data_IF_143535009746
#
_entry.id   IF_143535009746
#
_cell.length_a   1.000
_cell.length_b   1.000
_cell.length_c   1.000
_cell.angle_alpha   90.00
_cell.angle_beta   90.00
_cell.angle_gamma   90.00
#
_symmetry.space_group_name_H-M   'P 1'
#
loop_
_entity.id
_entity.type
_entity.pdbx_description
1 polymer ?
#
# COMPACT_ATOMS: atom_id res chain seq x y z
N UNK A 1 -5.51 -3.35 -22.34
CA UNK A 1 -6.01 -3.17 -21.39
C UNK A 1 -6.34 -2.86 -20.47
N UNK A 2 -7.71 -2.81 -20.33
CA UNK A 2 -8.81 -1.36 -19.61
C UNK A 2 -9.11 -2.02 -18.56
N UNK A 3 -8.82 -1.24 -17.11
CA UNK A 3 -8.84 -1.62 -15.93
C UNK A 3 -10.16 -1.57 -15.63
N UNK A 4 -10.65 -2.79 -14.40
CA UNK A 4 -11.89 -2.77 -13.64
C UNK A 4 -12.47 -1.52 -13.37
N UNK A 5 -11.37 -0.68 -12.79
CA UNK A 5 -12.08 0.53 -11.99
C UNK A 5 -11.61 1.75 -13.01
N UNK A 6 -11.81 2.91 -12.54
CA UNK A 6 -11.07 4.61 -12.96
C UNK A 6 -9.80 4.31 -13.03
N UNK A 7 -9.07 4.70 -14.66
CA UNK A 7 -8.08 4.34 -14.87
C UNK A 7 -7.11 5.58 -14.28
N UNK A 8 -7.85 7.24 -13.30
CA UNK A 8 -7.26 7.52 -13.17
C UNK A 8 -6.18 7.33 -11.85
N UNK A 9 -4.97 8.20 -12.13
CA UNK A 9 -4.00 8.40 -11.18
C UNK A 9 -3.59 7.18 -11.22
N UNK A 10 -3.85 6.04 -12.42
CA UNK A 10 -2.97 4.38 -12.40
C UNK A 10 -1.76 4.11 -13.61
N UNK A 11 -0.68 3.32 -13.15
CA UNK A 11 0.02 3.21 -14.27
C UNK A 11 -0.22 2.06 -14.10
N UNK A 12 -0.11 0.87 -16.00
CA UNK A 12 0.48 -0.41 -16.40
C UNK A 12 1.39 -0.97 -15.68
N UNK A 13 1.11 -2.50 -15.39
CA UNK A 13 2.46 -3.08 -15.35
C UNK A 13 2.61 -4.23 -16.42
N UNK A 14 2.69 -4.07 -17.34
CA UNK A 14 2.86 -5.75 -18.35
C UNK A 14 3.20 -6.51 -17.52
N UNK A 15 4.47 -6.76 -17.02
CA UNK A 15 4.89 -8.07 -16.25
C UNK A 15 3.72 -8.94 -15.36
N UNK A 16 2.69 -7.78 -15.27
CA UNK A 16 2.11 -8.54 -13.88
C UNK A 16 0.95 -8.56 -14.52
N UNK A 17 0.62 -8.12 -15.86
CA UNK A 17 -0.75 -7.47 -16.23
C UNK A 17 -1.77 -6.68 -15.21
N UNK A 18 -1.54 -5.91 -14.84
CA UNK A 18 -1.65 -4.97 -13.69
C UNK A 18 -2.07 -3.56 -13.32
N UNK A 19 -2.78 -3.13 -13.15
CA UNK A 19 -2.99 -1.13 -13.22
C UNK A 19 -2.57 -1.34 -11.76
N UNK A 20 -2.00 -0.05 -11.40
CA UNK A 20 -1.09 0.06 -10.06
C UNK A 20 -1.59 1.72 -9.91
N UNK A 21 -1.70 2.32 -8.34
CA UNK A 21 -1.99 3.51 -8.49
C UNK A 21 -0.23 4.13 -8.43
N UNK A 22 -0.58 5.23 -8.74
CA UNK A 22 0.91 6.11 -8.75
C UNK A 22 1.69 5.97 -7.87
N UNK A 23 0.41 6.81 -6.89
CA UNK A 23 1.17 7.83 -5.98
C UNK A 23 0.08 6.73 -4.65
N UNK A 24 0.87 6.89 -3.37
CA UNK A 24 0.04 6.35 -2.20
C UNK A 24 -0.95 6.61 -1.76
N UNK A 25 -1.94 6.03 -0.84
CA UNK A 25 -3.34 6.33 -1.23
C UNK A 25 -3.56 8.23 -0.55
N UNK A 26 -4.35 8.53 -1.35
CA UNK A 26 -4.48 10.18 -0.79
C UNK A 26 -6.50 10.20 -0.61
N UNK A 27 -7.15 9.12 -1.17
CA UNK A 27 -8.75 9.56 -0.76
C UNK A 27 -9.02 7.98 0.02
N UNK A 28 -10.38 8.10 0.20
CA UNK A 28 -10.74 7.50 1.50
C UNK A 28 -12.06 7.11 1.38
N UNK A 29 -13.06 6.58 1.63
CA UNK A 29 -14.94 6.42 1.78
C UNK A 29 -15.32 7.10 0.43
N UNK A 30 -14.30 6.23 -1.13
CA UNK A 30 -14.91 6.16 -2.32
C UNK A 30 -14.42 6.76 -2.81
N UNK A 31 -13.40 8.15 -2.37
CA UNK A 31 -12.68 9.27 -3.42
C UNK A 31 -11.69 8.74 -3.98
N UNK A 32 -11.10 9.06 -5.07
CA UNK A 32 -10.26 8.78 -6.10
C UNK A 32 -9.03 8.40 -5.15
N UNK A 33 -8.18 7.16 -4.91
CA UNK A 33 -7.42 7.10 -3.87
C UNK A 33 -5.61 7.43 -4.51
N UNK A 34 -5.75 7.81 -5.80
CA UNK A 34 -4.12 8.06 -6.52
C UNK A 34 -4.48 9.26 -6.96
N UNK A 35 -4.10 10.41 -6.29
CA UNK A 35 -4.04 11.64 -6.75
C UNK A 35 -2.17 12.60 -6.50
N UNK A 36 -1.68 13.34 -7.54
CA UNK A 36 -0.70 14.01 -7.34
C UNK A 36 -1.28 15.27 -6.32
N UNK A 37 -0.26 15.44 -5.25
CA UNK A 37 -0.42 16.53 -4.30
C UNK A 37 -1.32 16.49 -3.56
N UNK A 38 -2.16 15.24 -3.49
CA UNK A 38 -3.18 14.83 -2.54
C UNK A 38 -2.77 14.59 -1.00
N UNK A 39 -3.92 14.64 -0.13
CA UNK A 39 -3.38 14.62 1.36
C UNK A 39 -3.09 13.06 1.62
N UNK A 40 -2.22 12.63 1.93
CA UNK A 40 -2.02 11.36 2.40
C UNK A 40 -2.82 10.76 3.32
N UNK A 41 -3.54 9.76 2.76
CA UNK A 41 -4.63 8.46 3.90
C UNK A 41 -3.50 7.69 4.74
N UNK A 42 -3.24 8.11 5.92
CA UNK A 42 -2.17 7.26 7.11
C UNK A 42 -3.40 7.00 8.30
N UNK A 43 -2.80 6.71 9.43
CA UNK A 43 -3.40 6.59 11.12
C UNK A 43 -4.52 5.79 11.01
N UNK A 44 -4.87 4.96 9.98
CA UNK A 44 -5.72 3.67 9.61
C UNK A 44 -5.65 2.54 9.83
N UNK A 45 -6.33 1.62 10.09
CA UNK A 45 -6.56 -0.09 10.38
C UNK A 45 -6.42 -0.44 9.02
N UNK A 46 -5.65 -1.61 8.98
CA UNK A 46 -5.60 -2.00 7.76
C UNK A 46 -6.95 -2.11 6.89
N UNK A 47 -8.11 -2.67 7.79
CA UNK A 47 -9.23 -2.94 7.14
C UNK A 47 -9.99 -1.46 6.64
N UNK A 48 -9.75 -0.39 6.88
CA UNK A 48 -9.92 0.84 6.44
C UNK A 48 -9.61 1.00 5.05
N UNK A 49 -8.13 0.63 4.97
CA UNK A 49 -7.31 0.88 3.78
C UNK A 49 -7.99 -0.08 2.90
N UNK A 50 -7.95 -1.32 2.81
CA UNK A 50 -8.84 -2.11 2.65
C UNK A 50 -10.08 -2.20 1.81
N UNK A 51 -10.74 -1.58 2.56
CA UNK A 51 -12.40 -1.25 2.09
C UNK A 51 -12.64 0.30 1.14
N UNK A 52 -11.31 1.12 1.35
CA UNK A 52 -10.88 2.10 0.59
C UNK A 52 -10.62 1.78 -1.03
N UNK A 53 -9.86 0.94 -0.59
CA UNK A 53 -9.70 0.10 -2.15
C UNK A 53 -10.66 -0.32 -2.66
N UNK A 54 -11.49 -1.18 -2.22
CA UNK A 54 -12.89 -1.86 -2.65
C UNK A 54 -13.82 -1.05 -3.52
N UNK A 55 -13.98 0.74 -2.35
CA UNK A 55 -15.17 0.87 -2.49
C UNK A 55 -15.06 1.59 -4.38
N UNK A 56 -13.79 1.56 -4.26
CA UNK A 56 -13.35 2.21 -5.99
C UNK A 56 -12.77 1.45 -6.97
N UNK A 57 -13.21 0.25 -7.07
CA UNK A 57 -12.95 -1.18 -7.66
C UNK A 57 -11.52 -1.70 -7.53
N UNK A 58 -10.60 -1.48 -6.52
CA UNK A 58 -9.32 -1.70 -6.36
C UNK A 58 -9.36 -2.63 -5.45
N UNK A 59 -8.09 -3.38 -5.00
CA UNK A 59 -7.43 -3.94 -3.55
C UNK A 59 -6.04 -3.73 -3.46
N UNK A 60 -5.82 -3.97 -1.88
CA UNK A 60 -4.20 -3.42 -1.90
C UNK A 60 -3.51 -4.33 -2.45
N UNK A 61 -2.08 -4.38 -2.42
CA UNK A 61 -0.99 -4.94 -3.46
C UNK A 61 -1.12 -6.22 -2.69
N UNK A 62 -0.39 -7.31 -3.27
CA UNK A 62 -0.23 -8.29 -2.95
C UNK A 62 1.89 -8.26 -2.61
N UNK A 63 2.62 -9.52 -2.22
CA UNK A 63 3.77 -8.95 -1.78
C UNK A 63 4.45 -9.50 -2.88
N UNK A 64 4.19 -9.91 -4.19
CA UNK A 64 4.70 -10.61 -4.95
C UNK A 64 4.66 -9.52 -6.01
N UNK A 65 3.55 -8.71 -5.70
CA UNK A 65 3.28 -7.83 -7.44
C UNK A 65 4.29 -6.42 -6.36
N UNK A 66 4.19 -6.36 -5.27
CA UNK A 66 4.78 -4.99 -4.40
C UNK A 66 6.09 -4.94 -4.80
N UNK A 67 6.85 -6.42 -5.32
CA UNK A 67 8.61 -6.59 -5.34
C UNK A 67 9.17 -6.13 -6.77
N UNK A 68 7.79 -6.38 -7.55
CA UNK A 68 8.01 -6.06 -8.91
C UNK A 68 8.16 -4.39 -9.40
N UNK A 69 6.67 -4.06 -8.42
CA UNK A 69 6.27 -2.29 -8.56
C UNK A 69 6.91 -1.44 -7.75
N UNK A 70 7.82 -1.81 -6.96
CA UNK A 70 8.75 -1.33 -6.23
C UNK A 70 10.31 -1.08 -6.97
N UNK A 71 10.32 -2.14 -8.15
CA UNK A 71 11.29 -2.18 -8.95
C UNK A 71 12.23 -0.73 -9.64
N UNK A 72 13.83 -0.79 -9.05
CA UNK A 72 14.19 0.57 -9.39
C UNK A 72 13.61 2.07 -8.68
N UNK A 73 12.89 1.75 -6.88
CA UNK A 73 13.21 2.66 -6.24
C UNK A 73 14.43 2.87 -5.63
N UNK A 74 14.36 3.56 -4.66
CA UNK A 74 15.36 4.68 -4.27
C UNK A 74 16.04 2.88 -3.44
N UNK A 75 17.26 2.94 -3.19
CA UNK A 75 17.33 1.52 -1.99
C UNK A 75 18.19 2.06 -0.81
N UNK A 76 18.02 1.45 0.49
CA UNK A 76 18.46 2.28 1.80
C UNK A 76 18.31 3.65 2.08
N UNK A 77 17.42 4.14 1.15
CA UNK A 77 17.10 5.64 1.47
C UNK A 77 15.66 5.85 2.19
N UNK A 78 16.00 6.76 2.73
CA UNK A 78 14.24 7.09 3.38
C UNK A 78 13.75 8.93 2.48
N UNK A 79 13.06 9.00 2.92
CA UNK A 79 12.41 10.72 1.80
C UNK A 79 13.62 11.61 2.68
N UNK A 80 13.80 13.01 2.21
CA UNK A 80 14.74 13.68 2.40
C UNK A 80 14.08 14.24 3.54
N UNK A 81 15.26 14.31 4.77
CA UNK A 81 14.71 15.20 6.24
C UNK A 81 14.33 14.07 7.05
N UNK A 82 14.10 12.25 6.47
CA UNK A 82 13.69 11.39 7.19
C UNK A 82 12.82 11.92 8.27
N UNK A 83 11.93 12.43 7.91
CA UNK A 83 10.36 12.62 8.58
C UNK A 83 9.61 12.92 8.12
N UNK A 84 7.69 12.95 8.77
CA UNK A 84 6.71 12.61 7.92
C UNK A 84 6.87 14.07 6.85
N UNK A 85 6.32 14.39 5.71
CA UNK A 85 6.53 15.33 5.43
C UNK A 85 5.60 16.53 5.74
N UNK A 86 6.12 17.90 5.16
CA UNK A 86 5.10 19.08 5.73
C UNK A 86 5.12 20.30 4.62
N UNK A 87 3.96 19.77 3.58
CA UNK A 87 2.70 19.43 4.23
C UNK A 87 2.81 17.63 4.17
N UNK A 88 2.18 17.22 4.61
CA UNK A 88 1.62 15.46 4.06
C UNK A 88 1.09 15.25 2.62
N UNK A 89 1.68 15.37 1.89
CA UNK A 89 1.05 15.06 0.37
C UNK A 89 1.53 14.15 -0.15
N UNK A 90 1.30 13.56 -1.59
CA UNK A 90 1.83 12.40 -2.15
C UNK A 90 2.38 13.10 -3.66
N UNK A 91 3.30 12.34 -3.64
CA UNK A 91 3.81 12.06 -5.05
C UNK A 91 5.12 14.15 -4.50
N UNK A 92 6.06 13.80 -6.06
CA UNK A 92 7.46 15.23 -5.88
C UNK A 92 8.29 14.68 -4.85
N UNK A 93 8.40 13.97 -3.65
CA UNK A 93 9.38 13.55 -2.72
C UNK A 93 10.92 13.34 -3.46
N UNK A 94 11.70 13.58 -2.68
CA UNK A 94 13.05 12.72 -3.02
C UNK A 94 13.45 12.28 -1.69
N UNK A 95 14.46 11.21 -1.88
CA UNK A 95 15.03 10.53 -0.84
C UNK A 95 16.60 11.31 -0.50
N UNK A 96 16.63 10.92 0.68
CA UNK A 96 18.17 11.15 1.04
C UNK A 96 19.42 11.32 0.27
N UNK A 97 19.29 11.03 -0.95
CA UNK A 97 20.11 10.68 -1.75
C UNK A 97 20.07 11.70 -2.31
N UNK A 98 18.87 12.72 -2.49
CA UNK A 98 18.88 13.28 -3.90
C UNK A 98 17.91 12.85 -5.45
N UNK A 99 17.63 11.64 -5.13
CA UNK A 99 16.66 10.97 -6.12
C UNK A 99 15.27 11.37 -6.17
N UNK A 100 14.76 11.12 -6.65
CA UNK A 100 13.15 10.93 -6.68
C UNK A 100 12.39 9.44 -6.41
N UNK A 101 12.08 9.76 -5.74
CA UNK A 101 11.24 8.22 -5.30
C UNK A 101 10.68 8.16 -5.79
N UNK A 102 10.87 7.41 -7.29
CA UNK A 102 10.01 6.89 -8.21
C UNK A 102 10.72 5.36 -8.73
N UNK A 103 9.61 4.39 -8.71
CA UNK A 103 10.11 3.00 -9.51
C UNK A 103 10.34 2.96 -10.81
N UNK A 104 10.48 1.66 -11.80
CA UNK A 104 11.15 1.94 -12.97
C UNK A 104 9.51 2.05 -13.84
N UNK A 105 8.54 1.42 -12.91
CA UNK A 105 6.86 2.00 -13.70
C UNK A 105 6.63 2.74 -13.28
N UNK A 106 7.00 4.27 -12.63
CA UNK A 106 7.15 5.21 -12.67
C UNK A 106 5.92 5.50 -11.12
N UNK A 107 5.91 4.32 -10.22
CA UNK A 107 5.06 4.85 -8.98
C UNK A 107 5.80 5.71 -8.08
N UNK A 108 5.25 6.28 -7.61
CA UNK A 108 5.98 7.23 -6.74
C UNK A 108 6.09 6.68 -5.14
N UNK A 109 6.97 7.07 -4.53
CA UNK A 109 7.15 6.68 -3.13
C UNK A 109 6.89 4.74 -2.62
N UNK A 110 7.03 4.15 -3.60
CA UNK A 110 7.07 2.89 -3.47
C UNK A 110 7.80 2.50 -1.81
N UNK A 111 8.93 3.62 -1.82
CA UNK A 111 10.05 3.01 -0.84
C UNK A 111 10.71 4.16 0.17
N UNK A 112 10.23 4.14 1.39
CA UNK A 112 10.96 5.36 1.88
C UNK A 112 10.27 5.94 2.60
N UNK A 113 9.12 6.55 2.40
CA UNK A 113 8.42 7.20 2.94
C UNK A 113 7.27 6.54 3.73
N UNK A 114 6.57 5.97 3.30
CA UNK A 114 5.30 5.20 4.26
C UNK A 114 5.49 3.53 4.00
N UNK A 115 5.15 2.74 5.47
CA UNK A 115 5.04 1.59 5.07
C UNK A 115 3.81 1.27 4.20
N UNK A 116 4.17 0.81 3.13
CA UNK A 116 2.28 0.45 2.72
C UNK A 116 2.33 -1.35 3.16
N UNK A 117 0.67 -0.86 3.87
CA UNK A 117 -0.53 -2.13 3.67
C UNK A 117 -0.23 -3.34 2.59
N UNK A 118 0.32 -4.16 2.85
CA UNK A 118 -0.63 -5.25 1.85
C UNK A 118 -1.60 -6.00 1.97
N UNK A 119 -1.90 -6.65 0.95
CA UNK A 119 -3.31 -7.32 1.17
C UNK A 119 -3.01 -9.08 1.90
N UNK A 120 -1.17 -9.01 2.13
CA UNK A 120 -1.11 -10.52 2.84
C UNK A 120 -1.43 -10.31 4.39
N UNK A 121 -2.40 -11.43 4.63
CA UNK A 121 -2.66 -11.27 6.29
C UNK A 121 -1.85 -12.58 6.80
N UNK A 122 -1.49 -12.55 7.80
CA UNK A 122 -0.79 -14.04 8.34
C UNK A 122 -1.83 -14.32 9.37
N UNK A 123 -1.73 -15.25 10.12
CA UNK A 123 -1.83 -15.63 11.66
C UNK A 123 -0.38 -16.04 12.41
N UNK A 124 -0.23 -15.25 13.30
CA UNK A 124 0.54 -15.25 14.00
C UNK A 124 0.86 -15.99 15.74
N UNK A 125 1.45 -16.78 16.24
CA UNK A 125 1.17 -17.56 17.37
C UNK A 125 0.88 -16.52 18.41
N UNK A 126 -0.40 -16.55 18.78
CA UNK A 126 -1.06 -16.04 20.07
C UNK A 126 -1.56 -17.20 20.64
N UNK A 127 -2.34 -17.07 22.15
CA UNK A 127 -3.31 -18.21 22.43
C UNK A 127 -4.52 -16.98 22.96
N UNK A 128 -5.70 -17.17 22.66
CA UNK A 128 -6.89 -16.84 23.01
C UNK A 128 -7.60 -16.81 22.24
N UNK A 129 -9.00 -16.35 22.00
CA UNK A 129 -10.06 -15.98 21.08
C UNK A 129 -9.94 -14.60 21.36
N UNK A 130 -10.11 -13.39 20.51
CA UNK A 130 -10.14 -12.17 20.45
C UNK A 130 -10.72 -11.49 19.04
N UNK A 131 -11.18 -10.28 19.45
CA UNK A 131 -11.60 -9.01 18.50
C UNK A 131 -10.60 -8.35 17.83
N UNK A 132 -9.36 -8.67 17.82
CA UNK A 132 -8.22 -7.90 17.49
C UNK A 132 -8.76 -7.57 16.25
N UNK A 133 -9.53 -7.94 15.60
CA UNK A 133 -9.48 -7.82 14.18
C UNK A 133 -10.19 -6.89 13.41
N UNK A 134 -10.51 -5.73 14.15
CA UNK A 134 -11.77 -4.63 13.58
C UNK A 134 -13.14 -5.70 13.36
N UNK A 135 -13.47 -6.53 13.71
CA UNK A 135 -14.34 -7.25 13.87
C UNK A 135 -14.95 -7.22 14.64
N UNK A 136 -16.86 -7.10 15.12
CA UNK A 136 -16.93 -6.89 16.43
C UNK A 136 -17.50 -8.80 16.39
N UNK A 137 -17.62 -8.94 17.73
CA UNK A 137 -17.74 -10.41 18.26
C UNK A 137 -18.91 -10.95 17.92
N UNK A 138 -20.07 -10.25 17.42
CA UNK A 138 -21.30 -10.79 17.51
C UNK A 138 -21.10 -11.54 15.47
N UNK A 139 -19.74 -11.12 14.57
CA UNK A 139 -19.62 -12.04 13.27
C UNK A 139 -18.36 -13.17 13.30
N UNK A 140 -17.96 -13.07 14.80
CA UNK A 140 -17.05 -13.89 14.95
C UNK A 140 -15.60 -13.47 15.46
N UNK A 141 -14.59 -14.67 15.95
CA UNK A 141 -13.68 -14.63 16.58
C UNK A 141 -12.74 -14.64 15.84
N UNK A 142 -11.17 -14.31 16.01
CA UNK A 142 -10.36 -14.42 16.09
C UNK A 142 -9.07 -15.52 17.07
N UNK A 143 -9.17 -17.21 16.74
CA UNK A 143 -7.75 -17.71 17.75
C UNK A 143 -6.94 -17.52 17.24
N UNK A 144 -5.51 -16.58 18.32
CA UNK A 144 -4.52 -16.02 18.20
C UNK A 144 -4.42 -14.51 18.04
N UNK A 145 -3.52 -14.33 16.74
CA UNK A 145 -3.58 -12.58 16.62
C UNK A 145 -3.60 -12.68 15.14
N UNK A 146 -3.73 -11.85 14.60
CA UNK A 146 -3.72 -11.78 13.22
C UNK A 146 -2.86 -10.03 13.02
N UNK A 147 -1.30 -10.83 11.84
CA UNK A 147 -1.21 -9.79 11.35
C UNK A 147 -1.42 -9.39 9.59
N UNK A 148 -0.66 -7.83 9.44
CA UNK A 148 -0.62 -7.62 7.95
C UNK A 148 0.83 -7.08 7.45
N UNK A 149 1.05 -8.09 6.18
CA UNK A 149 2.34 -7.17 6.03
C UNK A 149 2.60 -5.67 5.28
N UNK A 150 3.63 -4.98 6.15
CA UNK A 150 4.11 -3.83 5.80
C UNK A 150 5.27 -4.19 4.33
N UNK A 151 5.29 -3.19 3.80
CA UNK A 151 6.78 -3.10 2.55
C UNK A 151 7.11 -1.86 2.56
N UNK A 152 8.33 -1.68 2.22
CA UNK A 152 9.01 -0.08 1.05
C UNK A 152 9.93 0.45 2.63
N UNK A 153 9.39 0.55 3.73
CA UNK A 153 9.69 1.19 5.16
C UNK A 153 9.17 2.62 4.95
N UNK A 154 9.39 3.17 6.06
CA UNK A 154 9.11 4.59 6.62
C UNK A 154 10.04 5.56 6.45
N UNK A 155 9.95 6.64 6.60
CA UNK A 155 10.68 7.60 6.70
C UNK A 155 12.39 7.45 7.84
N UNK A 156 11.61 6.98 8.97
CA UNK A 156 12.19 6.44 10.00
C UNK A 156 13.33 5.33 9.78
N UNK A 157 13.10 4.57 9.05
CA UNK A 157 13.63 3.14 8.50
C UNK A 157 15.00 3.73 7.93
N UNK A 158 15.55 4.35 7.51
CA UNK A 158 17.19 4.99 6.77
C UNK A 158 17.36 3.65 5.78
N UNK A 159 18.20 2.71 5.97
CA UNK A 159 18.54 1.94 5.52
C UNK A 159 18.00 0.84 5.35
N UNK A 160 16.82 0.79 6.28
CA UNK A 160 15.88 -0.64 5.83
C UNK A 160 15.21 -0.46 5.35
N UNK A 161 14.73 1.14 4.35
CA UNK A 161 13.96 1.13 3.14
C UNK A 161 14.23 0.52 1.99
N UNK A 162 13.95 0.17 1.42
CA UNK A 162 13.31 -0.48 0.00
C UNK A 162 12.92 -1.47 -0.55
N UNK A 163 12.68 -2.16 -2.09
CA UNK A 163 11.64 -2.64 -2.81
C UNK A 163 10.96 -3.85 -1.93
N UNK A 164 12.66 -4.82 -1.67
CA UNK A 164 12.28 -5.90 -0.84
C UNK A 164 11.88 -5.82 0.89
N UNK A 165 12.05 -4.56 1.62
CA UNK A 165 11.94 -4.34 3.25
C UNK A 165 10.11 -4.93 3.28
N UNK A 166 10.49 -5.74 4.28
CA UNK A 166 9.23 -6.09 4.94
C UNK A 166 9.14 -6.21 6.18
N UNK A 167 7.58 -5.52 6.95
CA UNK A 167 7.51 -5.56 8.29
C UNK A 167 6.43 -6.28 8.76
N UNK A 168 6.61 -7.71 9.32
CA UNK A 168 5.59 -9.20 9.55
C UNK A 168 5.01 -8.92 11.11
N UNK A 169 5.10 -8.05 11.17
CA UNK A 169 4.83 -8.14 13.18
C UNK A 169 3.58 -7.41 13.33
N UNK A 170 3.31 -6.06 12.42
CA UNK A 170 2.19 -5.52 13.30
C UNK A 170 0.66 -5.87 12.25
N UNK A 171 0.00 -5.64 13.79
CA UNK A 171 -1.28 -6.19 13.68
C UNK A 171 -1.87 -5.33 12.97
N UNK A 172 -3.20 -6.03 12.24
CA UNK A 172 -3.92 -5.36 11.18
C UNK A 172 -4.83 -4.08 12.07
N UNK A 173 -5.00 -4.60 13.42
CA UNK A 173 -5.26 -3.02 14.25
C UNK A 173 -4.63 -1.98 14.41
N UNK A 174 -3.79 -2.13 14.14
CA UNK A 174 -2.37 -1.04 14.13
C UNK A 174 -2.51 0.16 13.22
N UNK A 175 -2.42 1.51 14.16
CA UNK A 175 -2.42 2.51 13.28
C UNK A 175 -1.17 3.18 13.82
N UNK A 176 -1.10 4.33 12.17
CA UNK A 176 0.44 5.03 12.66
C UNK A 176 0.55 6.24 11.27
N UNK A 177 1.27 6.98 11.34
CA UNK A 177 1.09 8.23 10.70
C UNK A 177 2.31 7.51 9.27
N UNK A 178 3.03 6.79 10.02
CA UNK A 178 4.17 6.39 9.02
C UNK A 178 3.59 4.92 8.34
N UNK A 179 2.25 4.71 8.10
CA UNK A 179 1.38 3.56 7.14
C UNK A 179 0.65 4.31 6.77
N UNK A 180 0.42 3.66 5.13
CA UNK A 180 -0.36 3.80 4.31
C UNK A 180 -1.19 2.78 3.49
N UNK A 181 -2.23 2.72 2.43
CA UNK A 181 -2.19 2.21 1.38
C UNK A 181 -2.04 2.02 -0.05
N UNK A 182 -1.98 1.61 -0.76
CA UNK A 182 -1.66 1.66 -2.60
C UNK A 182 -2.91 0.35 -3.27
N UNK A 183 -3.66 0.84 -4.10
CA UNK A 183 -4.62 0.12 -4.95
C UNK A 183 -4.07 -0.44 -5.66
N UNK A 184 -4.18 -1.33 -6.05
CA UNK A 184 -3.99 -2.33 -7.63
C UNK A 184 -5.54 -2.68 -8.10
N UNK A 185 -5.68 -2.89 -9.50
CA UNK A 185 -6.67 -3.89 -10.15
C UNK A 185 -6.08 -3.98 -11.70
N UNK A 186 -6.45 -5.30 -11.27
CA UNK A 186 -6.42 -6.19 -12.60
C UNK A 186 -7.46 -5.63 -14.60
N UNK A 187 -7.10 -6.14 -14.93
CA UNK A 187 -7.71 -5.49 -16.70
C UNK A 187 -9.22 -6.23 -16.62
N UNK A 188 -9.79 -5.48 -17.27
CA UNK A 188 -10.76 -6.40 -17.68
C UNK A 188 -10.56 -7.33 -18.59
N UNK A 189 -10.97 -8.32 -18.30
CA UNK A 189 -10.89 -9.86 -19.33
C UNK A 189 -11.68 -9.72 -20.39
N UNK A 190 -11.24 -9.70 -21.14
CA UNK A 190 -11.87 -9.63 -22.61
C UNK A 190 -12.49 -11.42 -22.77
N UNK A 191 -11.77 -11.63 -22.41
CA UNK A 191 -11.82 -13.43 -22.38
C UNK A 191 -12.76 -14.43 -22.65
N UNK A 192 -13.91 -13.23 -21.59
CA UNK A 192 -15.33 -13.90 -21.51
C UNK A 192 -16.58 -13.53 -22.50
N UNK A 193 -15.99 -13.41 -23.89
CA UNK A 193 -17.16 -13.44 -24.34
C UNK A 193 -16.85 -14.05 -25.56
N UNK A 194 -16.80 -15.71 -25.02
CA UNK A 194 -16.88 -16.86 -25.77
C UNK A 194 -18.58 -17.66 -25.79
N UNK A 195 -19.39 -16.80 -26.37
CA UNK A 195 -20.52 -17.73 -26.34
C UNK A 195 -20.69 -18.76 -26.66
#
# INVERSE_FOLDING_TARGET
>A
HRPKCSPNGMAYCDLLDLWCDIYPQSGKDGADTSVYGGTAVHSRVWEDHANDMRLVGKRLIWDHEYSVLADGSPEKVAVKGAAQPNPDTTGGHMATNNLYMISKYFLWEMAGLRWCWLNNVSANGGSGWSNSQGLSGAKGQLYGASYALLAGGGWTSSSYCGSRSRHGINSRGAVAASRGGRGVCEPLNARVIVA
#
